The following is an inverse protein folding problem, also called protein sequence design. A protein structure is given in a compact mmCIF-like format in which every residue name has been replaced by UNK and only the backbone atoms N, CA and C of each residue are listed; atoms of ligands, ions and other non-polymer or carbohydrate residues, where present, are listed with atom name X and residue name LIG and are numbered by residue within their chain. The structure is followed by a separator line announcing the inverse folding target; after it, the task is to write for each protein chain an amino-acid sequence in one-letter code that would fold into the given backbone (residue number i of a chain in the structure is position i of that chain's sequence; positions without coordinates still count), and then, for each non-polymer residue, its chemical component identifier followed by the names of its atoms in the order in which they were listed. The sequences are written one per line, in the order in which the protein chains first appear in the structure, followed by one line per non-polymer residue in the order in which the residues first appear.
data_IF_616525391272
#
_entry.id   IF_616525391272
#
_cell.length_a   1.000
_cell.length_b   1.000
_cell.length_c   1.000
_cell.angle_alpha   90.00
_cell.angle_beta   90.00
_cell.angle_gamma   90.00
#
_symmetry.space_group_name_H-M   'P 1'
#
loop_
_entity.id
_entity.type
_entity.pdbx_description
1 polymer ?
#
# COMPACT_ATOMS: atom_id res chain seq x y z
N UNK A 1 -1.02 5.29 3.41
CA UNK A 1 -0.19 3.82 4.03
C UNK A 1 -0.64 3.34 5.00
N UNK A 2 -0.89 2.13 5.69
CA UNK A 2 -1.95 1.52 6.72
C UNK A 2 -0.69 0.79 7.46
N UNK A 3 0.50 0.38 7.09
CA UNK A 3 1.56 -0.06 7.74
C UNK A 3 2.72 -0.13 6.97
N UNK A 4 3.74 -0.25 7.49
CA UNK A 4 5.33 -0.06 6.90
C UNK A 4 6.19 -0.90 8.48
N UNK A 5 6.98 -2.02 7.91
CA UNK A 5 8.06 -2.11 8.66
C UNK A 5 9.16 -2.52 7.63
N UNK A 6 10.26 -3.24 8.32
CA UNK A 6 11.15 -4.09 6.98
C UNK A 6 11.14 -5.23 6.63
N UNK A 7 9.88 -6.03 6.96
CA UNK A 7 9.39 -6.88 5.76
C UNK A 7 7.68 -6.51 5.22
N UNK A 8 7.32 -5.93 5.43
CA UNK A 8 6.16 -5.50 4.72
C UNK A 8 5.39 -4.11 4.86
N UNK A 9 5.17 -3.50 3.56
CA UNK A 9 4.41 -2.44 3.23
C UNK A 9 2.90 -2.40 2.51
N UNK A 10 2.04 -2.05 3.53
CA UNK A 10 0.32 -2.02 3.19
C UNK A 10 -0.22 -0.79 2.80
N UNK A 11 -0.35 -1.34 1.30
CA UNK A 11 -1.86 0.24 1.30
C UNK A 11 -2.78 -0.02 1.35
N UNK A 12 -3.77 1.13 1.77
CA UNK A 12 -5.05 0.74 1.76
C UNK A 12 -5.87 1.71 1.22
N UNK A 13 -7.17 1.21 0.16
CA UNK A 13 -7.55 2.09 -0.79
C UNK A 13 -9.24 1.52 -0.34
N UNK A 14 -10.00 2.68 -0.23
CA UNK A 14 -11.31 2.94 0.00
C UNK A 14 -12.21 3.85 -0.01
N UNK A 15 -12.98 4.17 -0.06
CA UNK A 15 -13.80 5.56 -0.11
C UNK A 15 -14.35 6.05 1.20
N UNK A 16 -14.58 4.95 2.49
CA UNK A 16 -14.55 5.55 3.43
C UNK A 16 -13.36 4.83 4.64
N UNK A 17 -12.22 5.42 4.24
CA UNK A 17 -10.65 5.10 5.32
C UNK A 17 -10.92 5.21 6.69
N UNK A 18 -12.17 6.22 7.56
CA UNK A 18 -12.66 6.17 8.44
C UNK A 18 -13.18 4.94 9.43
N UNK A 19 -13.53 4.06 8.75
CA UNK A 19 -14.30 2.77 9.38
C UNK A 19 -14.21 1.76 8.34
N UNK A 20 -13.79 1.72 7.24
CA UNK A 20 -13.53 0.41 6.16
C UNK A 20 -12.68 0.62 5.37
N UNK A 21 -11.91 -0.29 4.51
CA UNK A 21 -11.19 -0.15 3.19
C UNK A 21 -11.91 -1.55 2.73
N UNK A 22 -11.84 -1.60 1.31
CA UNK A 22 -12.30 -2.74 0.29
C UNK A 22 -10.82 -3.66 -0.08
N UNK A 23 -9.97 -2.34 -0.10
CA UNK A 23 -8.88 -3.38 -1.25
C UNK A 23 -7.10 -2.98 0.01
N UNK A 24 -6.64 -3.83 -0.09
CA UNK A 24 -5.45 -3.69 0.13
C UNK A 24 -4.02 -4.35 -0.92
N UNK A 25 -3.05 -3.03 -0.94
CA UNK A 25 -2.07 -4.04 -1.56
C UNK A 25 -0.59 -4.14 -0.94
N UNK A 26 -0.15 -5.10 -0.49
CA UNK A 26 0.22 -6.02 0.45
C UNK A 26 2.36 -6.06 -0.40
N UNK A 27 3.09 -5.33 0.13
CA UNK A 27 3.99 -5.64 -0.22
C UNK A 27 5.46 -6.20 0.61
N UNK A 28 5.50 -7.51 -0.12
CA UNK A 28 6.76 -8.25 0.97
C UNK A 28 7.44 -7.95 0.81
N UNK A 29 8.76 -7.43 1.78
CA UNK A 29 9.91 -7.28 1.90
C UNK A 29 10.06 -6.05 0.83
N UNK A 30 9.85 -5.04 1.66
CA UNK A 30 9.90 -3.63 0.62
C UNK A 30 11.24 -2.88 0.35
N UNK A 31 11.96 -2.96 -0.51
CA UNK A 31 13.69 -2.49 -0.76
C UNK A 31 13.53 -1.43 -1.11
N UNK A 32 12.28 -0.51 -1.29
CA UNK A 32 12.70 0.55 -2.43
C UNK A 32 11.16 1.50 -1.94
N UNK A 33 10.99 2.24 -1.68
CA UNK A 33 9.72 3.51 -1.49
C UNK A 33 9.88 4.43 -1.72
N UNK A 34 8.87 4.99 -2.72
CA UNK A 34 9.12 6.30 -3.08
C UNK A 34 7.95 6.81 -2.91
N UNK A 35 6.76 7.44 -2.24
CA UNK A 35 5.70 7.99 -2.57
C UNK A 35 4.90 8.52 -0.69
N UNK A 36 4.52 9.21 -1.07
CA UNK A 36 4.20 9.98 0.21
C UNK A 36 3.23 8.88 1.34
N UNK A 37 2.94 9.28 2.26
CA UNK A 37 2.28 8.56 3.21
C UNK A 37 0.39 8.00 2.96
N UNK A 38 -0.07 9.29 2.44
CA UNK A 38 -0.99 9.65 2.25
C UNK A 38 -1.27 10.27 0.99
N UNK A 39 -2.50 9.84 -0.15
CA UNK A 39 -2.07 10.01 -1.64
C UNK A 39 -3.44 9.43 -1.81
N UNK A 40 -4.35 10.33 -2.97
CA UNK A 40 -5.69 10.16 -3.60
C UNK A 40 -5.52 9.56 -5.43
N UNK A 41 -6.27 8.90 -5.58
CA UNK A 41 -6.31 8.60 -6.96
C UNK A 41 -5.34 8.00 -8.00
N UNK A 42 -4.88 7.14 -7.57
CA UNK A 42 -3.68 6.31 -7.97
C UNK A 42 -4.01 5.83 -10.18
N UNK A 43 -2.90 6.32 -10.22
CA UNK A 43 -3.12 5.98 -12.04
C UNK A 43 -1.47 5.00 -11.93
N UNK A 44 -2.10 3.28 -12.06
CA UNK A 44 -1.26 2.45 -12.11
C UNK A 44 -0.18 2.65 -13.74
N UNK A 45 1.18 2.66 -13.69
CA UNK A 45 1.75 2.48 -15.25
C UNK A 45 2.63 1.32 -15.23
N UNK A 46 3.43 1.02 -16.41
CA UNK A 46 4.16 0.58 -16.65
C UNK A 46 5.74 1.40 -16.14
N UNK A 47 6.83 0.81 -15.36
CA UNK A 47 7.70 1.65 -14.79
C UNK A 47 8.59 1.71 -15.91
N UNK A 48 8.78 3.14 -16.37
CA UNK A 48 9.83 2.93 -17.02
C UNK A 48 11.37 2.53 -17.06
N UNK A 49 12.14 2.12 -18.15
CA UNK A 49 13.42 1.83 -17.61
C UNK A 49 14.47 2.65 -17.36
N UNK A 50 14.32 4.11 -17.12
CA UNK A 50 14.80 5.09 -16.24
C UNK A 50 14.58 4.56 -14.62
N UNK A 51 13.75 4.09 -14.35
CA UNK A 51 12.79 4.10 -12.96
C UNK A 51 13.17 2.24 -12.84
N UNK A 52 13.18 1.60 -13.98
CA UNK A 52 13.71 0.42 -12.99
C UNK A 52 15.54 0.38 -12.90
N UNK A 53 16.36 1.37 -13.92
CA UNK A 53 17.58 1.19 -13.38
C UNK A 53 17.70 1.80 -12.58
N UNK A 54 17.02 2.97 -11.92
CA UNK A 54 17.49 3.48 -10.44
C UNK A 54 17.46 2.85 -9.66
N UNK A 55 16.28 1.77 -9.72
CA UNK A 55 15.80 0.75 -8.43
C UNK A 55 16.64 -0.07 -8.45
N UNK A 56 17.38 -0.82 -9.46
CA UNK A 56 18.36 -1.89 -9.69
C UNK A 56 19.46 -1.47 -9.30
N UNK A 57 20.07 -0.04 -9.46
CA UNK A 57 21.50 0.51 -9.07
C UNK A 57 21.11 0.71 -7.50
N UNK A 58 20.43 1.32 -6.80
CA UNK A 58 19.79 1.71 -5.96
C UNK A 58 20.33 0.14 -4.46
N UNK A 59 19.25 -0.93 -5.29
CA UNK A 59 19.73 -1.91 -4.57
C UNK A 59 20.81 -3.30 -5.28
N UNK A 60 21.30 -3.12 -5.96
CA UNK A 60 22.51 -3.85 -6.44
C UNK A 60 22.05 -5.38 -7.29
N UNK A 61 21.27 -5.31 -7.45
CA UNK A 61 20.10 -6.22 -8.14
C UNK A 61 18.40 -5.84 -8.99
N UNK A 62 18.18 -6.92 -9.55
CA UNK A 62 16.83 -6.72 -9.99
C UNK A 62 15.94 -7.30 -8.30
N UNK A 63 14.53 -6.53 -8.60
CA UNK A 63 13.22 -7.04 -8.00
C UNK A 63 12.20 -7.68 -8.79
N UNK A 64 11.70 -8.75 -8.22
CA UNK A 64 10.82 -9.41 -8.85
C UNK A 64 9.70 -8.28 -9.05
N UNK A 65 9.05 -7.42 -8.39
CA UNK A 65 8.32 -6.60 -8.40
C UNK A 65 8.50 -5.11 -8.59
N UNK A 66 8.24 -4.04 -9.28
CA UNK A 66 8.57 -3.04 -8.84
C UNK A 66 6.96 -2.14 -9.66
N UNK A 67 6.20 -1.28 -8.90
CA UNK A 67 4.97 -0.71 -9.06
C UNK A 67 5.03 0.82 -9.38
N UNK A 68 4.97 1.61 -10.60
CA UNK A 68 5.10 2.43 -10.69
C UNK A 68 3.64 3.11 -10.58
N UNK A 69 3.02 4.41 -10.38
CA UNK A 69 1.55 5.08 -10.45
C UNK A 69 1.94 6.46 -10.16
N UNK A 70 1.51 7.00 -10.51
CA UNK A 70 0.69 8.48 -10.33
C UNK A 70 -0.46 8.55 -9.43
N UNK A 71 -0.32 9.95 -8.38
CA UNK A 71 -1.11 9.77 -7.47
C UNK A 71 -1.18 11.35 -7.15
N UNK A 72 -2.49 12.04 -6.46
CA UNK A 72 -2.66 13.20 -5.69
C UNK A 72 -2.18 13.34 -4.29
N UNK A 73 -1.50 13.91 -3.80
CA UNK A 73 -0.78 14.15 -3.15
C UNK A 73 -1.40 15.57 -1.97
N UNK A 74 -2.21 16.19 -2.58
CA UNK A 74 -2.40 17.80 -2.14
C UNK A 74 -1.85 18.80 -3.16
N UNK A 75 -0.37 18.73 -3.44
CA UNK A 75 -0.19 19.63 -4.34
C UNK A 75 -0.82 20.25 -5.90
N UNK A 76 0.00 21.38 -6.39
CA UNK A 76 -0.32 21.18 -7.45
C UNK A 76 -0.50 20.44 -8.71
N UNK A 77 0.50 19.56 -8.43
CA UNK A 77 0.43 18.60 -9.77
C UNK A 77 0.65 17.01 -8.83
N UNK A 78 0.29 15.83 -9.54
CA UNK A 78 0.32 14.51 -9.18
C UNK A 78 1.90 14.56 -8.96
N UNK A 79 2.37 13.32 -8.23
CA UNK A 79 3.58 12.99 -7.64
C UNK A 79 4.00 11.50 -8.21
N UNK A 80 4.91 11.29 -8.86
CA UNK A 80 5.36 10.07 -9.21
C UNK A 80 5.41 9.21 -8.04
N UNK A 81 4.86 7.69 -8.18
CA UNK A 81 5.28 6.87 -7.06
C UNK A 81 5.83 5.82 -7.50
N UNK A 82 7.27 5.33 -6.63
CA UNK A 82 7.71 3.83 -7.00
C UNK A 82 8.18 2.89 -5.97
N UNK A 83 7.97 2.01 -6.11
CA UNK A 83 7.58 0.79 -4.96
C UNK A 83 8.57 -0.52 -5.44
N UNK A 84 9.30 -0.63 -5.31
CA UNK A 84 10.16 -2.43 -5.49
C UNK A 84 10.43 -2.93 -4.17
N UNK A 85 9.81 -4.22 -4.52
CA UNK A 85 9.60 -5.29 -3.32
C UNK A 85 9.50 -7.19 -3.77
N UNK A 86 9.55 -7.77 -3.20
CA UNK A 86 9.93 -9.25 -3.66
C UNK A 86 8.29 -9.94 -3.98
N UNK A 87 7.83 -9.34 -3.54
CA UNK A 87 5.94 -9.77 -3.72
C UNK A 87 5.09 -8.75 -3.99
N UNK A 88 4.02 -8.71 -4.64
CA UNK A 88 2.88 -8.13 -3.87
C UNK A 88 1.93 -8.96 -4.11
N UNK A 89 1.01 -8.62 -3.60
CA UNK A 89 -0.36 -9.42 -2.52
C UNK A 89 -1.43 -8.49 -3.17
N UNK A 90 -2.55 -8.64 -3.84
CA UNK A 90 -3.71 -7.92 -3.95
C UNK A 90 -4.48 -8.88 -3.13
N UNK A 91 -5.41 -7.61 -1.89
CA UNK A 91 -6.24 -8.43 -1.25
C UNK A 91 -7.38 -7.85 -1.02
N UNK A 92 -8.70 -8.10 -1.49
CA UNK A 92 -9.81 -7.66 -1.74
C UNK A 92 -10.96 -8.42 -0.60
N UNK A 93 -10.79 -7.72 0.26
CA UNK A 93 -11.77 -8.11 1.52
C UNK A 93 -12.50 -6.75 2.56
N UNK A 94 -13.21 -6.47 3.22
CA UNK A 94 -13.77 -5.44 4.00
C UNK A 94 -12.70 -5.55 5.19
N UNK A 95 -11.99 -4.23 5.74
CA UNK A 95 -11.56 -4.48 6.73
C UNK A 95 -11.86 -3.45 7.23
N UNK A 96 -12.38 -3.80 8.66
CA UNK A 96 -12.97 -2.79 9.56
C UNK A 96 -11.80 -1.90 10.71
N UNK A 97 -11.77 -0.74 11.04
CA UNK A 97 -11.24 0.16 11.05
C UNK A 97 -11.59 0.37 12.38
N UNK A 98 -12.54 0.43 13.19
CA UNK A 98 -12.84 0.21 14.63
C UNK A 98 -13.57 -1.15 14.98
N UNK A 99 -13.59 -1.73 16.45
CA UNK A 99 -14.00 -2.60 17.13
C UNK A 99 -15.61 -2.38 17.22
N UNK A 100 -16.23 -3.68 16.88
CA UNK A 100 -17.58 -4.27 17.18
C UNK A 100 -17.57 -5.71 17.61
N UNK A 101 -18.70 -6.46 17.92
CA UNK A 101 -18.77 -7.56 18.96
C UNK A 101 -18.69 -8.46 17.90
N UNK A 102 -19.13 -8.15 16.52
CA UNK A 102 -19.51 -9.20 15.52
C UNK A 102 -18.43 -8.57 14.21
N UNK A 103 -17.75 -9.77 13.30
CA UNK A 103 -17.58 -9.47 12.11
C UNK A 103 -18.40 -10.54 11.22
N UNK A 104 -18.99 -9.84 9.89
CA UNK A 104 -19.56 -10.91 9.10
C UNK A 104 -18.94 -11.47 8.38
N UNK A 105 -19.15 -12.31 7.64
CA UNK A 105 -18.56 -13.36 6.61
C UNK A 105 -17.76 -12.38 5.58
N UNK A 106 -16.19 -12.83 5.27
CA UNK A 106 -15.84 -11.99 4.72
C UNK A 106 -15.17 -10.29 4.92
N UNK A 107 -15.76 -9.97 6.35
CA UNK A 107 -14.60 -9.00 7.33
C UNK A 107 -13.86 -9.18 8.21
N UNK A 108 -12.57 -8.79 8.21
CA UNK A 108 -11.78 -8.90 9.26
C UNK A 108 -11.58 -7.25 10.22
N UNK A 109 -11.03 -7.56 11.19
CA UNK A 109 -10.44 -6.14 12.00
C UNK A 109 -8.92 -5.90 11.48
N UNK A 110 -8.79 -4.08 10.99
CA UNK A 110 -7.66 -4.23 10.68
C UNK A 110 -6.29 -4.53 11.75
N UNK A 111 -5.09 -4.80 11.66
CA UNK A 111 -4.20 -5.59 12.84
C UNK A 111 -3.83 -4.22 13.94
N UNK A 112 -4.55 -3.37 13.91
CA UNK A 112 -4.33 -1.87 14.88
C UNK A 112 -5.63 -2.09 16.13
N UNK A 113 -6.88 -2.41 15.47
CA UNK A 113 -8.10 -2.60 16.31
C UNK A 113 -7.82 -3.59 17.31
N UNK A 114 -8.45 -2.76 18.47
CA UNK A 114 -8.46 -3.62 19.53
C UNK A 114 -10.03 -3.49 20.38
N UNK A 115 -10.31 -4.79 20.84
CA UNK A 115 -11.33 -4.97 21.81
C UNK A 115 -11.55 -4.02 23.34
N UNK A 116 -12.50 -3.20 23.67
CA UNK A 116 -12.31 -2.59 24.27
C UNK A 116 -12.12 -3.40 25.84
N UNK A 117 -10.91 -2.94 26.76
CA UNK A 117 -10.41 -3.45 27.69
C UNK A 117 -9.02 -4.86 27.57
N UNK A 118 -8.56 -4.46 26.50
CA UNK A 118 -7.32 -4.88 26.45
C UNK A 118 -6.15 -3.49 26.43
#
# INVERSE_FOLDING_TARGET
MVAWNAGQLRLAAGHDLTYHHGLELVFEDPAFVSCPSSFHDPTFRAASTDEILRVTRHLGGELPVVVAFEADAGGLEPVSCLIAAERLEIVQETVLRYWREDTAPGQRFAPWVRSPGQ
#
